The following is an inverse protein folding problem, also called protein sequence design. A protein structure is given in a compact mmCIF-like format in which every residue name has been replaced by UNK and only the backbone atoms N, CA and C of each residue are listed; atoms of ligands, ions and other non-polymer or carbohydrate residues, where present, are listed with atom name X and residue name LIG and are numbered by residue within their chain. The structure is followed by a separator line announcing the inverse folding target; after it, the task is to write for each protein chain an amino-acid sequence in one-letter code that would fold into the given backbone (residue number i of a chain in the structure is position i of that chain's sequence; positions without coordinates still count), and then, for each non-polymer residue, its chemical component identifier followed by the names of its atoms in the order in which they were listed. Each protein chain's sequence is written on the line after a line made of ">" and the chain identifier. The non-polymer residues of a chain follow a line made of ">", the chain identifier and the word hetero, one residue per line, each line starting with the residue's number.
data_IF_118335768589
#
_entry.id   IF_118335768589
#
_cell.length_a   1.000
_cell.length_b   1.000
_cell.length_c   1.000
_cell.angle_alpha   90.00
_cell.angle_beta   90.00
_cell.angle_gamma   90.00
#
_symmetry.space_group_name_H-M   'P 1'
#
loop_
_entity.id
_entity.type
_entity.pdbx_description
1 polymer ?
#
# COMPACT_ATOMS: atom_id res chain seq x y z
N UNK A 1 -16.12 -6.39 -59.55
CA UNK A 1 -15.23 -6.54 -58.01
C UNK A 1 -15.55 -5.89 -56.95
N UNK A 2 -15.99 -6.54 -55.93
CA UNK A 2 -16.76 -6.21 -54.72
C UNK A 2 -16.45 -7.20 -54.00
N UNK A 3 -15.23 -6.96 -52.90
CA UNK A 3 -14.40 -7.56 -52.02
C UNK A 3 -15.13 -7.60 -50.56
N UNK A 4 -15.85 -7.81 -50.09
CA UNK A 4 -16.61 -8.43 -48.80
C UNK A 4 -15.62 -8.75 -47.98
N UNK A 5 -14.94 -7.72 -47.09
CA UNK A 5 -14.39 -7.34 -46.17
C UNK A 5 -15.03 -7.87 -44.68
N UNK A 6 -14.64 -9.66 -44.56
CA UNK A 6 -15.02 -10.42 -43.47
C UNK A 6 -14.32 -9.15 -42.06
N UNK A 7 -15.16 -8.93 -41.09
CA UNK A 7 -14.66 -8.32 -39.48
C UNK A 7 -16.01 -9.06 -38.95
N UNK A 8 -15.13 -9.81 -38.08
CA UNK A 8 -16.42 -10.80 -36.84
C UNK A 8 -15.76 -11.91 -36.59
N UNK A 9 -15.31 -12.01 -35.02
CA UNK A 9 -14.92 -12.61 -34.26
C UNK A 9 -16.40 -13.40 -33.92
N UNK A 10 -16.52 -14.57 -34.45
CA UNK A 10 -17.74 -15.50 -34.41
C UNK A 10 -17.14 -16.29 -33.46
N UNK A 11 -16.93 -15.96 -31.79
CA UNK A 11 -16.98 -16.62 -30.62
C UNK A 11 -18.16 -16.41 -30.03
N UNK A 12 -18.78 -17.21 -29.67
CA UNK A 12 -19.58 -17.10 -28.62
C UNK A 12 -18.80 -16.47 -27.39
N UNK A 13 -19.21 -14.99 -26.66
CA UNK A 13 -18.46 -14.77 -25.28
C UNK A 13 -19.23 -15.87 -24.28
N UNK A 14 -18.93 -16.94 -24.52
CA UNK A 14 -19.65 -17.35 -22.60
C UNK A 14 -19.19 -16.83 -21.69
N UNK A 15 -20.18 -16.92 -20.40
CA UNK A 15 -19.52 -16.07 -19.25
C UNK A 15 -18.65 -16.37 -18.83
N UNK A 16 -18.13 -17.95 -19.09
CA UNK A 16 -16.77 -18.69 -18.67
C UNK A 16 -15.56 -18.05 -19.31
N UNK A 17 -15.44 -17.68 -20.07
CA UNK A 17 -14.41 -16.25 -20.34
C UNK A 17 -14.48 -14.80 -20.31
N UNK A 18 -15.30 -14.34 -19.17
CA UNK A 18 -14.93 -13.32 -18.85
C UNK A 18 -14.59 -13.05 -17.63
N UNK A 19 -12.62 -13.44 -17.63
CA UNK A 19 -11.86 -13.48 -16.81
C UNK A 19 -10.29 -12.78 -17.11
N UNK A 20 -9.59 -12.54 -16.76
CA UNK A 20 -7.86 -12.06 -16.75
C UNK A 20 -7.36 -12.63 -15.40
N UNK A 21 -5.91 -12.44 -16.08
CA UNK A 21 -5.22 -12.90 -14.84
C UNK A 21 -3.67 -12.98 -15.74
N UNK A 22 -2.85 -13.72 -13.87
CA UNK A 22 -1.53 -14.31 -14.21
C UNK A 22 -1.33 -15.06 -13.63
N UNK A 23 -0.70 -16.48 -14.31
CA UNK A 23 -0.06 -17.83 -13.90
C UNK A 23 1.78 -17.53 -13.56
N UNK A 24 2.05 -17.77 -12.68
CA UNK A 24 3.44 -18.43 -11.97
C UNK A 24 3.56 -19.71 -11.43
N UNK A 25 4.87 -20.07 -11.11
CA UNK A 25 5.38 -21.24 -10.30
C UNK A 25 6.05 -20.96 -9.69
N UNK A 26 5.41 -21.74 -8.44
CA UNK A 26 6.52 -22.03 -7.18
C UNK A 26 7.99 -21.70 -7.02
N UNK A 27 8.25 -22.67 -7.93
CA UNK A 27 9.61 -23.00 -8.30
C UNK A 27 10.73 -22.29 -9.20
N UNK A 28 10.01 -21.25 -10.13
CA UNK A 28 10.55 -19.90 -10.52
C UNK A 28 11.12 -18.76 -9.88
N UNK A 29 12.15 -18.73 -10.67
CA UNK A 29 12.90 -17.56 -10.06
C UNK A 29 12.82 -16.25 -10.87
N UNK A 30 12.04 -16.04 -12.17
CA UNK A 30 11.46 -15.54 -12.64
C UNK A 30 10.57 -14.84 -12.37
N UNK A 31 10.78 -13.35 -12.46
CA UNK A 31 9.55 -12.36 -11.61
C UNK A 31 8.74 -12.12 -12.60
N UNK A 32 8.94 -12.23 -13.82
CA UNK A 32 7.63 -12.08 -15.03
C UNK A 32 6.57 -13.08 -15.14
N UNK A 33 5.07 -12.87 -15.06
CA UNK A 33 4.37 -13.50 -14.83
C UNK A 33 3.77 -14.20 -16.28
N UNK A 34 2.75 -15.34 -16.75
CA UNK A 34 2.53 -15.11 -17.93
C UNK A 34 1.17 -14.50 -17.71
N UNK A 35 0.64 -13.91 -18.51
CA UNK A 35 -0.64 -13.16 -18.65
C UNK A 35 -1.89 -14.46 -19.45
N UNK A 36 -2.94 -14.61 -18.37
CA UNK A 36 -3.26 -15.84 -19.08
C UNK A 36 -5.15 -14.92 -18.90
N UNK A 37 -6.08 -16.27 -18.94
CA UNK A 37 -7.67 -15.52 -19.73
C UNK A 37 -7.84 -14.52 -20.78
N UNK A 38 -8.83 -13.65 -20.82
CA UNK A 38 -9.39 -13.00 -22.19
C UNK A 38 -8.19 -11.79 -22.01
N UNK A 39 -7.00 -11.38 -22.94
CA UNK A 39 -6.26 -10.64 -23.00
C UNK A 39 -6.71 -9.41 -23.28
N UNK A 40 -7.86 -9.04 -23.79
CA UNK A 40 -8.70 -7.85 -24.02
C UNK A 40 -8.85 -7.21 -22.64
N UNK A 41 -9.66 -7.77 -21.77
CA UNK A 41 -9.96 -7.95 -20.46
C UNK A 41 -8.60 -7.33 -19.86
N UNK A 42 -6.75 -7.67 -20.17
CA UNK A 42 -5.96 -7.68 -19.57
C UNK A 42 -5.01 -6.54 -20.27
N UNK A 43 -5.69 -6.08 -21.19
CA UNK A 43 -5.50 -4.64 -22.02
C UNK A 43 -6.17 -3.21 -21.48
N UNK A 44 -7.66 -3.83 -20.70
CA UNK A 44 -8.32 -2.59 -20.50
C UNK A 44 -8.61 -2.87 -18.60
N UNK A 45 -7.67 -3.79 -18.04
CA UNK A 45 -8.23 -4.24 -16.82
C UNK A 45 -9.45 -3.10 -15.83
N UNK A 46 -10.42 -4.01 -15.66
CA UNK A 46 -11.48 -2.98 -15.92
C UNK A 46 -11.83 -3.09 -14.32
N UNK A 47 -11.11 -4.07 -13.63
CA UNK A 47 -11.01 -4.11 -11.78
C UNK A 47 -10.23 -2.77 -11.70
N UNK A 48 -8.77 -2.88 -12.17
CA UNK A 48 -8.17 -1.98 -11.73
C UNK A 48 -8.76 -0.08 -12.27
N UNK A 49 -9.21 -0.47 -13.03
CA UNK A 49 -9.73 1.29 -13.36
C UNK A 49 -10.62 1.61 -12.63
N UNK A 50 -11.21 0.84 -12.04
CA UNK A 50 -12.31 1.21 -10.76
C UNK A 50 -11.48 2.00 -9.37
N UNK A 51 -10.28 1.37 -9.29
CA UNK A 51 -9.35 2.24 -8.26
C UNK A 51 -9.53 3.72 -8.52
N UNK A 52 -9.98 4.16 -7.06
CA UNK A 52 -10.43 5.95 -7.33
C UNK A 52 -10.57 6.00 -6.25
N UNK A 53 -9.69 7.91 -6.02
CA UNK A 53 -9.88 8.35 -4.60
C UNK A 53 -11.49 9.24 -4.53
N UNK A 54 -11.78 9.52 -3.35
CA UNK A 54 -12.85 9.91 -3.10
C UNK A 54 -12.65 10.70 -1.46
N UNK A 55 -13.70 11.59 -1.36
CA UNK A 55 -13.72 12.38 0.24
C UNK A 55 -15.23 11.02 0.58
N UNK A 56 -14.59 10.75 2.04
CA UNK A 56 -15.77 10.17 2.34
C UNK A 56 -16.84 11.19 3.92
N UNK A 57 -18.07 10.54 3.49
CA UNK A 57 -18.59 11.44 4.74
C UNK A 57 -18.35 10.63 6.24
N UNK A 58 -18.72 10.87 7.47
CA UNK A 58 -17.97 10.14 8.77
C UNK A 58 -18.96 8.62 8.78
N UNK A 59 -19.69 8.84 8.25
CA UNK A 59 -20.30 7.42 7.97
C UNK A 59 -19.94 6.29 6.93
N UNK A 60 -18.49 6.54 6.34
CA UNK A 60 -17.83 6.09 5.34
C UNK A 60 -18.77 6.10 3.67
N UNK A 61 -19.81 6.60 4.00
CA UNK A 61 -20.65 7.00 2.57
C UNK A 61 -19.74 7.97 1.56
N UNK A 62 -19.48 7.53 0.42
CA UNK A 62 -19.15 8.15 -0.81
C UNK A 62 -19.93 10.25 -0.99
N UNK A 63 -18.93 10.80 -0.02
CA UNK A 63 -19.39 12.20 -0.74
C UNK A 63 -19.30 13.10 -2.02
N UNK A 64 -18.12 12.49 -2.23
CA UNK A 64 -17.82 13.06 -4.01
C UNK A 64 -16.77 12.22 -4.12
N UNK A 65 -16.42 11.36 -5.50
CA UNK A 65 -15.29 11.14 -5.91
C UNK A 65 -14.51 12.22 -6.78
N UNK A 66 -13.22 12.16 -6.43
CA UNK A 66 -12.14 12.95 -6.88
C UNK A 66 -11.83 12.59 -8.58
N UNK A 67 -10.96 13.47 -9.25
CA UNK A 67 -11.11 13.43 -10.55
C UNK A 67 -10.24 12.46 -11.10
N UNK A 68 -10.10 11.50 -12.28
CA UNK A 68 -8.96 10.94 -12.53
C UNK A 68 -7.95 11.23 -12.92
N UNK A 69 -7.88 12.13 -13.00
CA UNK A 69 -6.51 13.03 -13.59
C UNK A 69 -5.98 14.14 -12.93
N UNK A 70 -6.88 14.29 -11.77
CA UNK A 70 -6.09 15.32 -10.75
C UNK A 70 -6.84 16.00 -9.33
N UNK A 71 -6.45 14.99 -8.06
CA UNK A 71 -7.38 14.68 -6.86
C UNK A 71 -7.42 16.40 -6.45
N UNK A 72 -7.42 17.46 -6.90
CA UNK A 72 -7.41 18.29 -6.65
C UNK A 72 -8.79 18.89 -7.00
N UNK A 73 -9.23 18.09 -7.76
CA UNK A 73 -10.31 18.18 -8.09
C UNK A 73 -11.41 17.01 -7.57
N UNK A 74 -12.99 18.05 -7.90
CA UNK A 74 -14.15 16.59 -8.05
C UNK A 74 -14.45 15.76 -9.25
N UNK A 75 -15.01 14.92 -9.46
CA UNK A 75 -15.25 14.33 -10.67
C UNK A 75 -15.89 14.88 -12.05
N UNK A 76 -16.74 15.95 -11.26
CA UNK A 76 -16.94 17.32 -12.27
C UNK A 76 -16.24 18.08 -12.93
N UNK A 77 -15.16 17.63 -12.00
CA UNK A 77 -13.97 19.23 -12.45
C UNK A 77 -13.83 20.56 -11.43
N UNK A 78 -14.95 20.61 -10.75
CA UNK A 78 -14.98 21.75 -9.56
C UNK A 78 -14.00 21.70 -8.76
N UNK A 79 -13.48 22.29 -7.92
CA UNK A 79 -12.08 21.92 -6.90
C UNK A 79 -12.93 21.20 -6.20
N UNK A 80 -12.04 20.41 -5.27
CA UNK A 80 -11.93 19.74 -4.45
C UNK A 80 -11.88 20.26 -2.94
N UNK A 81 -12.25 19.96 -1.58
CA UNK A 81 -11.53 20.23 -0.40
C UNK A 81 -11.08 18.88 0.12
N UNK A 82 -9.82 18.32 0.21
CA UNK A 82 -9.36 17.38 0.46
C UNK A 82 -8.13 17.28 1.81
N UNK A 83 -8.07 18.25 3.03
CA UNK A 83 -7.36 18.99 3.73
C UNK A 83 -8.27 18.52 4.55
N UNK A 84 -9.16 17.64 4.87
CA UNK A 84 -10.15 17.08 5.84
C UNK A 84 -11.41 17.75 6.31
N UNK A 85 -11.42 19.01 5.80
CA UNK A 85 -12.85 19.72 6.18
C UNK A 85 -13.59 19.49 5.72
N UNK A 86 -13.77 18.53 4.33
CA UNK A 86 -14.74 17.80 3.68
C UNK A 86 -15.15 16.68 4.34
N UNK A 87 -14.33 16.14 5.10
CA UNK A 87 -14.40 14.04 5.34
C UNK A 87 -12.96 13.94 4.93
N UNK A 88 -13.14 12.88 5.06
CA UNK A 88 -11.25 12.21 4.37
C UNK A 88 -11.08 11.37 3.45
N UNK A 89 -10.17 11.55 2.90
CA UNK A 89 -9.68 11.09 1.67
C UNK A 89 -9.11 9.45 1.41
N UNK A 90 -10.22 9.00 0.42
CA UNK A 90 -9.86 6.97 0.87
C UNK A 90 -9.50 6.93 -0.70
N UNK A 91 -9.24 5.79 -0.94
CA UNK A 91 -9.00 5.27 -2.16
C UNK A 91 -9.92 3.84 -1.90
N UNK A 92 -10.53 3.63 -3.03
CA UNK A 92 -11.72 2.59 -3.27
C UNK A 92 -11.09 1.91 -3.86
N UNK A 93 -10.86 0.13 -3.45
CA UNK A 93 -10.72 -0.99 -3.43
C UNK A 93 -11.97 -1.72 -4.03
N UNK A 94 -12.48 -2.20 -5.74
CA UNK A 94 -13.67 -2.21 -5.68
C UNK A 94 -13.95 -3.69 -5.54
N UNK A 95 -15.28 -3.79 -5.39
CA UNK A 95 -15.51 -5.16 -5.03
C UNK A 95 -15.25 -5.86 -6.70
N UNK A 96 -14.78 -7.19 -6.20
CA UNK A 96 -14.81 -8.08 -8.27
C UNK A 96 -14.95 -9.49 -7.42
N UNK A 97 -14.80 -10.71 -8.17
CA UNK A 97 -14.26 -11.83 -8.25
C UNK A 97 -13.17 -12.27 -7.95
N UNK A 98 -12.57 -13.31 -7.36
CA UNK A 98 -11.47 -13.60 -7.36
C UNK A 98 -11.32 -15.43 -7.42
N UNK A 99 -10.34 -15.95 -8.66
CA UNK A 99 -10.20 -17.67 -8.06
C UNK A 99 -8.71 -17.55 -7.95
N UNK A 100 -8.48 -19.27 -7.37
CA UNK A 100 -6.75 -19.58 -6.97
C UNK A 100 -7.29 -20.81 -7.82
N UNK A 101 -6.22 -21.14 -8.50
CA UNK A 101 -6.24 -23.08 -9.21
C UNK A 101 -4.72 -22.84 -9.29
N UNK A 102 -4.22 -24.03 -8.27
CA UNK A 102 -2.64 -24.93 -8.45
C UNK A 102 -3.00 -26.03 -9.03
N UNK A 103 -2.11 -26.27 -9.77
CA UNK A 103 -2.00 -27.13 -10.58
C UNK A 103 -0.38 -27.80 -10.57
N UNK A 104 -0.10 -28.65 -9.53
CA UNK A 104 1.61 -28.91 -9.44
C UNK A 104 2.06 -27.70 -8.91
N UNK A 105 3.59 -27.51 -9.43
CA UNK A 105 4.27 -26.13 -9.24
C UNK A 105 3.14 -24.82 -9.80
N UNK A 106 2.74 -25.21 -10.74
CA UNK A 106 1.73 -24.04 -10.86
C UNK A 106 0.78 -23.08 -10.38
N UNK A 107 0.47 -21.77 -10.57
CA UNK A 107 -0.91 -21.44 -9.79
C UNK A 107 -1.17 -20.35 -10.68
N UNK A 108 -2.86 -20.18 -10.88
CA UNK A 108 -3.56 -19.01 -11.44
C UNK A 108 -3.93 -17.99 -10.87
N UNK A 109 -3.99 -16.92 -10.51
CA UNK A 109 -4.96 -16.01 -10.11
C UNK A 109 -5.42 -15.26 -11.19
N UNK A 110 -6.68 -15.70 -10.96
CA UNK A 110 -8.02 -15.24 -12.08
C UNK A 110 -8.78 -14.01 -11.12
N UNK A 111 -8.98 -13.16 -12.02
CA UNK A 111 -10.16 -11.85 -11.59
C UNK A 111 -11.12 -11.59 -12.48
N UNK A 112 -12.35 -11.60 -12.40
CA UNK A 112 -13.86 -11.26 -12.90
C UNK A 112 -14.68 -9.95 -12.19
N UNK A 113 -15.26 -9.53 -13.21
CA UNK A 113 -16.27 -8.63 -12.73
C UNK A 113 -17.11 -9.13 -12.57
N UNK A 114 -17.93 -10.81 -12.67
CA UNK A 114 -18.71 -11.25 -12.84
C UNK A 114 -18.52 -12.61 -11.46
N UNK A 115 -19.58 -12.91 -11.13
CA UNK A 115 -19.58 -14.53 -10.93
C UNK A 115 -19.41 -15.62 -11.43
N UNK A 116 -18.18 -15.56 -11.36
CA UNK A 116 -17.98 -17.20 -11.83
C UNK A 116 -18.15 -18.57 -11.47
N UNK A 117 -18.17 -19.71 -11.68
CA UNK A 117 -18.28 -20.72 -11.29
C UNK A 117 -16.51 -20.98 -10.38
N UNK A 118 -16.63 -21.41 -9.21
CA UNK A 118 -15.36 -21.12 -8.47
C UNK A 118 -14.78 -19.98 -8.15
N UNK A 119 -15.27 -18.78 -8.75
CA UNK A 119 -14.35 -17.60 -8.00
C UNK A 119 -15.31 -17.21 -6.58
N UNK A 120 -14.45 -16.63 -5.75
CA UNK A 120 -14.57 -16.06 -4.31
C UNK A 120 -15.38 -14.68 -4.62
N UNK A 121 -15.71 -13.87 -3.67
CA UNK A 121 -16.57 -12.46 -3.71
C UNK A 121 -15.34 -11.81 -3.25
N UNK A 122 -14.64 -10.73 -4.02
CA UNK A 122 -13.94 -10.00 -2.87
C UNK A 122 -14.47 -8.55 -3.04
N UNK A 123 -14.85 -8.69 -1.84
CA UNK A 123 -15.52 -7.59 -0.90
C UNK A 123 -14.93 -5.95 -1.39
N UNK A 124 -15.25 -4.77 -1.40
CA UNK A 124 -15.45 -3.62 -1.44
C UNK A 124 -14.38 -2.90 -0.45
N UNK A 125 -13.23 -2.44 -0.46
CA UNK A 125 -12.26 -2.15 0.76
C UNK A 125 -11.96 -0.43 0.56
N UNK A 126 -11.77 -0.36 1.49
CA UNK A 126 -11.12 1.37 1.52
C UNK A 126 -10.33 1.69 2.16
N UNK A 127 -8.97 2.49 1.79
CA UNK A 127 -7.32 2.76 2.41
C UNK A 127 -7.73 3.96 2.32
N UNK A 128 -6.81 4.97 3.11
CA UNK A 128 -6.44 6.15 2.66
C UNK A 128 -5.34 6.41 1.44
N UNK A 129 -5.14 6.89 0.73
CA UNK A 129 -4.92 7.04 -0.54
C UNK A 129 -2.80 7.23 0.24
N UNK A 130 -2.58 7.99 0.69
CA UNK A 130 -1.48 8.26 1.41
C UNK A 130 -1.86 7.59 2.88
N UNK A 131 -0.75 7.92 3.64
CA UNK A 131 -0.29 7.48 5.41
C UNK A 131 -1.52 8.47 5.96
N UNK A 132 -1.67 8.29 6.72
CA UNK A 132 -3.01 8.95 7.69
C UNK A 132 -1.98 10.14 8.24
N UNK A 133 -2.78 10.64 9.61
CA UNK A 133 -2.45 11.75 10.53
C UNK A 133 -3.41 11.60 11.85
N UNK A 134 -2.91 12.73 12.34
CA UNK A 134 -4.04 12.83 13.67
C UNK A 134 -4.64 14.64 13.43
N UNK A 135 -5.81 14.33 13.54
CA UNK A 135 -6.36 15.76 13.98
C UNK A 135 -6.38 15.68 15.83
N UNK A 136 -5.54 16.34 15.96
CA UNK A 136 -4.79 16.69 17.33
C UNK A 136 -6.07 17.33 17.72
N UNK A 137 -6.57 18.55 18.02
CA UNK A 137 -7.95 19.46 18.40
C UNK A 137 -9.23 18.25 18.98
N UNK A 138 -9.53 17.54 17.73
CA UNK A 138 -10.50 16.67 18.09
C UNK A 138 -9.90 14.96 18.40
N UNK A 139 -9.13 14.48 18.64
CA UNK A 139 -8.70 13.71 18.74
C UNK A 139 -9.28 12.33 17.84
N UNK A 140 -9.05 12.49 16.58
CA UNK A 140 -9.53 11.63 15.25
C UNK A 140 -8.36 11.10 14.15
N UNK A 141 -8.19 10.01 13.95
CA UNK A 141 -7.74 10.19 12.73
C UNK A 141 -7.92 10.36 11.99
N UNK A 142 -7.30 11.02 10.80
CA UNK A 142 -7.64 11.75 9.60
C UNK A 142 -6.54 11.39 8.19
N UNK A 143 -7.25 11.41 7.32
CA UNK A 143 -6.48 11.22 5.84
C UNK A 143 -6.84 12.60 5.13
N UNK A 144 -5.88 13.28 4.91
CA UNK A 144 -6.09 14.52 4.13
C UNK A 144 -4.67 15.35 3.56
N UNK A 145 -4.70 16.16 2.87
CA UNK A 145 -3.52 16.88 2.11
C UNK A 145 -4.22 18.38 2.21
N UNK A 146 -3.11 18.72 3.00
CA UNK A 146 -3.18 20.54 3.03
C UNK A 146 -1.50 21.17 2.14
N UNK A 147 -0.76 20.62 0.92
CA UNK A 147 -0.58 21.60 0.03
C UNK A 147 -1.56 22.39 -0.72
N UNK A 148 -0.46 23.66 -0.86
CA UNK A 148 -1.03 24.30 -1.85
C UNK A 148 -0.16 24.24 -3.36
N UNK A 149 -0.54 24.94 -3.87
CA UNK A 149 -0.26 24.84 -5.60
C UNK A 149 0.03 26.26 -6.29
N UNK A 150 1.26 25.50 -6.96
CA UNK A 150 1.66 26.69 -8.40
C UNK A 150 1.31 26.06 -10.04
N UNK A 151 0.71 25.91 -10.01
CA UNK A 151 0.46 25.43 -10.93
C UNK A 151 -0.27 23.28 -10.55
N UNK A 152 1.14 22.43 -11.39
CA UNK A 152 1.01 21.70 -11.21
C UNK A 152 2.44 21.55 -9.68
N UNK A 153 3.22 22.63 -9.28
CA UNK A 153 3.85 22.56 -8.40
C UNK A 153 3.34 22.65 -7.53
N UNK A 154 4.27 22.23 -6.11
CA UNK A 154 3.76 22.49 -4.68
C UNK A 154 4.92 23.68 -4.39
N UNK A 155 3.52 24.76 -4.05
CA UNK A 155 3.83 26.03 -3.57
C UNK A 155 4.96 26.07 -2.66
N UNK A 156 5.57 26.89 -2.56
CA UNK A 156 7.01 27.29 -1.74
C UNK A 156 7.42 28.92 -1.19
N UNK A 157 7.56 28.70 -0.21
CA UNK A 157 7.83 30.26 0.03
C UNK A 157 9.47 30.81 -0.27
N UNK A 158 10.07 32.26 0.10
CA UNK A 158 11.49 32.66 -0.64
C UNK A 158 12.07 31.64 -0.06
N UNK A 159 12.31 30.90 1.14
CA UNK A 159 13.43 29.50 1.79
C UNK A 159 12.87 28.54 1.00
N UNK A 160 12.28 28.64 0.67
CA UNK A 160 11.75 27.28 -0.63
C UNK A 160 11.37 26.05 0.49
N UNK A 161 10.76 26.51 1.61
CA UNK A 161 9.70 25.68 2.37
C UNK A 161 8.34 25.91 2.00
N UNK A 162 7.40 24.27 2.19
CA UNK A 162 6.21 24.19 1.57
C UNK A 162 5.27 25.24 2.43
N UNK A 163 4.24 25.71 1.83
CA UNK A 163 3.56 26.65 2.08
C UNK A 163 2.30 25.94 1.80
N UNK A 164 2.09 25.79 3.45
CA UNK A 164 0.61 24.37 3.66
C UNK A 164 -1.08 25.36 3.82
N UNK A 165 -1.77 24.95 4.08
CA UNK A 165 -3.44 25.22 4.33
C UNK A 165 -3.45 25.95 5.78
N UNK A 166 -4.02 26.96 5.97
CA UNK A 166 -4.15 27.26 7.40
C UNK A 166 -4.67 26.61 8.51
N UNK A 167 -5.26 25.24 8.20
CA UNK A 167 -5.47 24.36 9.42
C UNK A 167 -4.55 23.68 9.46
N UNK A 168 -3.50 23.64 8.78
CA UNK A 168 -2.01 22.10 9.21
C UNK A 168 -1.67 21.95 9.92
N UNK A 169 -1.80 23.23 10.86
CA UNK A 169 -1.21 22.86 12.46
C UNK A 169 -1.95 21.76 13.13
N UNK A 170 -3.47 22.00 13.00
CA UNK A 170 -4.19 20.71 13.68
C UNK A 170 -3.79 19.79 13.37
N UNK A 171 -2.90 19.11 12.20
CA UNK A 171 -2.97 17.98 11.12
C UNK A 171 -1.48 17.41 11.40
N UNK A 172 -0.66 18.02 12.41
CA UNK A 172 0.87 17.98 12.61
C UNK A 172 1.17 16.10 12.59
N UNK A 173 2.01 16.14 11.84
CA UNK A 173 2.42 14.49 11.78
C UNK A 173 3.49 14.26 13.09
N UNK A 174 4.67 13.41 12.41
CA UNK A 174 5.75 13.22 13.34
C UNK A 174 4.86 12.49 14.48
N UNK A 175 5.57 13.15 15.31
CA UNK A 175 5.67 12.43 16.86
C UNK A 175 4.48 13.72 17.64
N UNK A 176 3.26 14.40 16.34
CA UNK A 176 2.30 15.30 16.85
C UNK A 176 2.65 16.12 18.00
N UNK A 177 1.99 16.56 18.94
CA UNK A 177 1.94 17.85 19.72
C UNK A 177 3.75 17.88 19.91
N UNK A 178 4.36 16.79 19.80
CA UNK A 178 5.86 16.69 20.46
C UNK A 178 6.32 17.37 19.44
N UNK A 179 6.10 17.61 18.35
CA UNK A 179 7.46 18.33 17.10
C UNK A 179 6.53 19.54 16.62
N UNK A 180 6.07 20.33 17.74
CA UNK A 180 5.62 21.55 17.29
C UNK A 180 6.17 22.82 17.26
N UNK A 181 7.40 22.53 18.05
CA UNK A 181 8.73 23.32 17.64
C UNK A 181 9.60 23.55 16.07
N UNK A 182 9.14 22.68 15.29
CA UNK A 182 9.60 22.47 14.21
C UNK A 182 8.63 23.02 12.93
N UNK A 183 7.47 23.41 13.25
CA UNK A 183 6.55 24.23 12.48
C UNK A 183 7.05 25.68 11.99
N UNK A 184 7.18 25.65 10.04
CA UNK A 184 7.67 26.73 9.68
C UNK A 184 8.99 27.05 9.36
N UNK A 185 9.87 25.20 9.82
CA UNK A 185 11.47 24.97 9.36
C UNK A 185 11.14 23.98 8.23
N UNK A 186 12.40 23.99 7.78
CA UNK A 186 12.63 22.85 6.77
C UNK A 186 12.08 21.35 6.99
N UNK A 187 12.13 20.96 8.15
CA UNK A 187 11.70 19.81 8.48
C UNK A 187 10.39 19.60 8.80
N UNK A 188 9.43 20.34 9.03
CA UNK A 188 8.19 20.60 9.96
C UNK A 188 7.12 19.35 9.43
N UNK A 189 6.47 19.10 10.40
CA UNK A 189 6.07 17.86 10.79
C UNK A 189 4.46 18.36 10.30
N UNK A 190 4.59 19.34 9.52
CA UNK A 190 2.70 19.85 9.58
C UNK A 190 2.53 19.20 8.24
N UNK A 191 1.39 18.58 8.31
CA UNK A 191 0.58 17.98 6.87
C UNK A 191 1.26 16.40 6.88
N UNK A 192 2.04 15.79 7.87
CA UNK A 192 2.89 14.98 6.89
C UNK A 192 2.12 13.70 8.34
N UNK A 193 2.54 12.33 7.43
CA UNK A 193 2.34 11.45 8.34
C UNK A 193 1.94 11.62 9.87
N UNK A 194 1.68 11.12 10.07
CA UNK A 194 1.60 10.66 12.08
C UNK A 194 2.49 9.31 12.17
N UNK A 195 3.52 9.33 12.83
CA UNK A 195 4.47 8.33 13.34
C UNK A 195 4.66 8.17 14.84
N UNK A 196 6.10 7.84 15.02
CA UNK A 196 6.08 7.85 16.87
C UNK A 196 4.81 6.90 17.28
N UNK A 197 4.25 5.93 17.01
CA UNK A 197 3.14 6.15 17.40
C UNK A 197 2.61 4.26 17.57
N UNK A 198 2.52 3.13 18.38
CA UNK A 198 2.09 1.83 18.37
C UNK A 198 0.69 1.89 17.75
N UNK A 199 0.57 0.59 17.45
CA UNK A 199 -0.98 0.00 16.97
C UNK A 199 -1.91 0.35 17.92
N UNK A 200 -1.13 0.20 19.33
CA UNK A 200 -2.37 0.29 20.65
C UNK A 200 -2.50 1.66 20.81
N UNK A 201 -1.49 2.58 20.13
CA UNK A 201 -1.85 4.08 20.25
C UNK A 201 -2.53 4.27 19.22
N UNK A 202 -2.65 4.35 17.91
CA UNK A 202 -4.15 4.49 17.18
C UNK A 202 -5.15 4.41 17.01
N UNK A 203 -5.26 3.08 18.03
CA UNK A 203 -6.58 2.73 17.92
C UNK A 203 -7.46 3.53 18.64
N UNK A 204 -7.24 4.21 19.70
CA UNK A 204 -8.15 5.16 20.19
C UNK A 204 -8.38 6.07 19.79
N UNK A 205 -7.85 6.71 18.37
CA UNK A 205 -7.89 7.83 16.95
C UNK A 205 -8.79 7.37 16.32
N UNK A 206 -9.12 5.70 16.04
CA UNK A 206 -9.92 5.34 15.35
C UNK A 206 -11.43 5.46 15.48
N UNK A 207 -12.16 6.21 14.96
CA UNK A 207 -13.51 6.61 15.73
C UNK A 207 -14.22 6.29 14.37
N UNK A 208 -15.71 6.22 14.54
CA UNK A 208 -17.18 5.97 13.30
C UNK A 208 -16.74 4.93 12.48
N UNK A 209 -16.20 3.98 12.83
CA UNK A 209 -15.79 2.33 11.96
C UNK A 209 -14.62 1.95 11.08
N UNK A 210 -13.44 3.18 11.54
CA UNK A 210 -12.74 3.38 10.89
C UNK A 210 -11.68 2.71 11.44
N UNK A 211 -10.36 2.17 11.09
CA UNK A 211 -9.39 1.47 11.78
C UNK A 211 -8.35 1.58 11.12
N UNK A 212 -7.42 0.57 11.68
CA UNK A 212 -6.07 0.28 11.07
C UNK A 212 -5.24 -0.64 10.59
N UNK A 213 -5.97 -2.01 10.30
CA UNK A 213 -5.75 -2.91 10.00
C UNK A 213 -6.21 -3.17 8.32
N UNK A 214 -4.83 -2.51 7.98
CA UNK A 214 -4.59 -2.30 6.48
C UNK A 214 -4.11 -3.52 5.64
N UNK A 215 -3.64 -4.45 6.05
CA UNK A 215 -2.95 -5.39 5.44
C UNK A 215 -3.94 -6.37 4.31
N UNK A 216 -5.45 -6.44 4.95
CA UNK A 216 -6.01 -7.02 3.78
C UNK A 216 -6.17 -6.07 2.58
N UNK A 217 -6.62 -4.78 2.60
CA UNK A 217 -6.90 -3.82 1.52
C UNK A 217 -5.26 -3.66 0.61
N UNK A 218 -4.39 -3.79 1.54
CA UNK A 218 -3.09 -3.60 1.05
C UNK A 218 -2.53 -5.06 -0.08
N UNK A 219 -2.34 -5.88 0.71
CA UNK A 219 -2.59 -7.22 -0.25
C UNK A 219 -3.08 -7.32 -1.35
N UNK A 220 -4.44 -6.73 -1.35
CA UNK A 220 -5.75 -6.95 -3.23
C UNK A 220 -5.21 -5.79 -3.73
N UNK A 221 -4.45 -4.92 -3.41
CA UNK A 221 -4.24 -3.94 -3.85
C UNK A 221 -2.93 -4.12 -4.68
N UNK A 222 -1.78 -4.99 -3.86
CA UNK A 222 -0.41 -5.55 -4.48
C UNK A 222 -0.59 -6.49 -5.10
N UNK A 223 -1.70 -7.11 -5.24
CA UNK A 223 -2.01 -8.21 -6.61
C UNK A 223 -2.76 -7.83 -7.63
N UNK A 224 -3.12 -6.76 -7.77
CA UNK A 224 -3.86 -5.59 -8.79
C UNK A 224 -3.21 -5.61 -9.39
N UNK A 225 -1.60 -5.04 -8.71
CA UNK A 225 -0.87 -4.35 -9.52
C UNK A 225 0.16 -5.24 -9.87
N UNK A 226 0.31 -6.31 -9.23
CA UNK A 226 1.03 -7.59 -10.22
C UNK A 226 0.52 -8.13 -11.26
N UNK A 227 -0.96 -8.35 -11.24
CA UNK A 227 -1.33 -8.34 -12.70
C UNK A 227 -1.30 -7.70 -13.77
N UNK A 228 -1.55 -6.06 -13.63
CA UNK A 228 -2.04 -5.10 -14.48
C UNK A 228 -0.05 -5.11 -15.03
N UNK A 229 0.78 -5.43 -14.34
CA UNK A 229 2.05 -5.49 -15.09
C UNK A 229 2.51 -6.62 -15.69
N UNK A 230 2.04 -8.07 -15.11
CA UNK A 230 2.41 -9.41 -15.22
C UNK A 230 3.94 -9.65 -14.53
N UNK A 231 4.15 -9.29 -13.42
CA UNK A 231 5.38 -9.14 -12.87
C UNK A 231 5.06 -8.91 -11.07
N UNK A 232 5.69 -9.94 -10.54
CA UNK A 232 6.43 -9.80 -9.16
C UNK A 232 7.14 -8.42 -8.64
N UNK A 233 8.15 -8.29 -9.96
CA UNK A 233 9.00 -7.03 -9.56
C UNK A 233 8.37 -5.99 -9.22
N UNK A 234 7.77 -5.36 -8.05
CA UNK A 234 7.54 -4.06 -8.26
C UNK A 234 7.79 -2.68 -8.31
N UNK A 235 9.47 -2.91 -7.87
CA UNK A 235 10.42 -1.66 -7.85
C UNK A 235 11.20 -1.94 -9.53
N UNK A 236 10.42 -2.57 -9.98
CA UNK A 236 11.30 -2.97 -12.09
C UNK A 236 10.99 -1.70 -11.97
N UNK A 237 11.74 -1.42 -13.15
CA UNK A 237 11.71 0.10 -14.19
C UNK A 237 10.09 0.64 -14.20
N UNK A 238 9.97 2.12 -13.91
CA UNK A 238 8.63 2.50 -14.22
C UNK A 238 8.71 3.05 -15.87
N UNK A 239 7.72 2.51 -16.62
CA UNK A 239 7.60 2.41 -17.89
C UNK A 239 6.11 2.64 -18.27
N UNK A 240 5.85 4.11 -18.75
CA UNK A 240 4.56 4.82 -18.84
C UNK A 240 4.13 4.52 -20.05
N UNK A 241 4.63 4.28 -21.04
CA UNK A 241 4.62 3.59 -22.33
C UNK A 241 3.92 2.35 -22.10
N UNK A 242 2.86 1.75 -22.82
CA UNK A 242 2.04 0.14 -23.03
C UNK A 242 3.60 -0.54 -23.81
N UNK A 243 3.38 -1.58 -23.96
CA UNK A 243 3.76 -2.63 -25.07
C UNK A 243 3.07 -2.50 -26.23
N UNK A 244 3.76 -3.18 -27.42
CA UNK A 244 2.92 -2.85 -28.33
C UNK A 244 1.80 -3.73 -28.62
N UNK A 245 1.94 -4.62 -27.92
CA UNK A 245 0.57 -5.09 -27.89
C UNK A 245 -1.07 -4.44 -26.49
N UNK A 246 -0.41 -3.11 -26.42
CA UNK A 246 -0.86 -2.47 -25.36
C UNK A 246 -1.22 -3.18 -24.22
N UNK A 247 -0.53 -4.03 -23.15
CA UNK A 247 0.09 -4.30 -21.91
C UNK A 247 0.84 -3.29 -20.78
N UNK A 248 0.67 -3.05 -19.60
CA UNK A 248 1.51 -2.78 -18.78
C UNK A 248 2.92 -3.62 -19.02
N UNK A 249 4.08 -2.72 -18.31
CA UNK A 249 5.57 -3.80 -18.45
C UNK A 249 6.73 -2.76 -17.18
N UNK A 250 6.93 -3.65 -16.75
CA UNK A 250 8.00 -3.44 -15.54
C UNK A 250 7.55 -3.26 -14.48
N UNK A 251 7.57 -1.98 -13.71
CA UNK A 251 6.77 -2.07 -12.13
C UNK A 251 6.88 -0.32 -11.82
N UNK A 252 7.02 -0.07 -10.51
CA UNK A 252 6.56 1.00 -10.28
C UNK A 252 8.19 2.36 -10.29
N UNK A 253 9.37 1.59 -10.27
CA UNK A 253 10.54 1.26 -9.90
C UNK A 253 10.93 2.31 -8.36
N UNK A 254 12.19 2.22 -8.01
CA UNK A 254 12.30 2.69 -6.62
C UNK A 254 11.62 4.13 -6.77
N UNK A 255 10.56 4.32 -5.29
CA UNK A 255 9.94 5.17 -4.35
C UNK A 255 11.22 6.48 -3.90
N UNK A 256 10.61 6.26 -2.20
CA UNK A 256 11.45 7.37 -2.05
C UNK A 256 12.80 7.51 -1.18
N UNK A 257 13.54 6.00 -1.05
CA UNK A 257 14.67 5.61 -1.21
C UNK A 257 15.85 6.94 -1.05
N UNK A 258 16.31 6.81 0.06
CA UNK A 258 17.23 7.62 0.66
C UNK A 258 18.38 6.68 2.08
N UNK A 259 19.64 7.33 2.17
CA UNK A 259 20.10 6.90 3.41
C UNK A 259 20.13 7.10 3.98
N UNK A 260 19.94 6.06 5.09
CA UNK A 260 19.53 6.04 6.58
C UNK A 260 20.06 6.84 7.77
N UNK A 261 21.86 6.70 7.67
CA UNK A 261 22.28 7.88 8.04
C UNK A 261 22.03 9.03 8.10
N UNK A 262 22.13 9.69 6.63
CA UNK A 262 21.41 11.38 6.23
C UNK A 262 19.95 11.35 6.62
N UNK A 263 18.98 10.29 6.86
CA UNK A 263 17.54 10.55 7.29
C UNK A 263 17.43 10.82 9.13
N UNK A 264 18.33 9.86 9.47
CA UNK A 264 18.56 10.32 10.60
C UNK A 264 19.27 11.55 11.59
N UNK A 265 20.09 11.75 10.51
CA UNK A 265 21.33 13.61 10.74
C UNK A 265 19.76 14.41 10.73
N UNK A 266 19.11 14.50 9.31
CA UNK A 266 18.34 15.46 9.26
C UNK A 266 17.01 15.54 10.01
N UNK A 267 15.89 14.60 10.08
CA UNK A 267 14.94 14.13 11.05
C UNK A 267 15.04 13.34 11.80
N UNK A 268 15.90 12.97 11.91
CA UNK A 268 15.71 11.74 13.00
C UNK A 268 14.87 10.65 12.84
N UNK A 269 14.70 10.33 11.37
CA UNK A 269 13.66 9.09 10.91
C UNK A 269 12.48 9.51 10.33
N UNK A 270 11.91 11.03 10.89
CA UNK A 270 10.84 11.34 10.56
C UNK A 270 10.02 11.68 9.15
N UNK A 271 8.94 11.48 8.81
CA UNK A 271 8.23 11.48 7.51
C UNK A 271 9.05 12.65 6.61
N UNK A 272 8.90 13.03 5.59
CA UNK A 272 10.20 13.73 4.88
C UNK A 272 8.86 14.01 3.31
N UNK A 273 8.04 13.23 2.92
CA UNK A 273 7.11 13.54 1.81
C UNK A 273 5.73 13.41 2.78
N UNK A 274 5.03 15.34 2.61
CA UNK A 274 4.01 15.06 3.06
C UNK A 274 2.48 14.83 2.38
N UNK A 275 1.50 14.59 3.02
CA UNK A 275 0.74 13.80 2.16
C UNK A 275 -0.21 14.57 1.30
N UNK A 276 -0.08 13.49 -0.05
CA UNK A 276 -0.82 14.02 -1.20
C UNK A 276 0.29 15.01 -2.38
N UNK A 277 1.38 14.35 -2.24
CA UNK A 277 2.54 15.05 -3.60
C UNK A 277 2.04 14.41 -4.70
N UNK A 278 1.32 13.22 -4.80
CA UNK A 278 0.58 12.49 -6.07
C UNK A 278 -1.05 13.24 -6.00
N UNK A 279 -1.43 14.18 -5.55
CA UNK A 279 -2.57 14.33 -5.97
C UNK A 279 -2.70 15.12 -7.76
N UNK A 280 -1.79 15.45 -8.18
CA UNK A 280 -1.71 16.04 -9.74
C UNK A 280 -1.62 14.73 -10.75
N UNK A 281 -1.53 13.32 -9.98
CA UNK A 281 -1.72 12.61 -10.72
C UNK A 281 -3.53 12.26 -10.65
N UNK A 282 -4.22 12.01 -10.05
CA UNK A 282 -5.61 11.82 -9.92
C UNK A 282 -4.86 10.34 -9.48
N UNK A 283 -5.95 9.13 -10.44
CA UNK A 283 -6.05 7.37 -9.91
C UNK A 283 -4.94 7.11 -11.00
N UNK A 284 -4.25 8.45 -11.66
CA UNK A 284 -2.96 7.20 -12.63
C UNK A 284 -1.83 6.94 -11.59
N UNK A 285 -0.96 5.95 -12.07
CA UNK A 285 -0.16 5.01 -11.74
C UNK A 285 1.15 6.31 -12.06
N UNK A 286 2.33 6.43 -11.99
CA UNK A 286 3.41 7.75 -11.79
C UNK A 286 4.08 8.31 -11.01
N UNK A 287 5.20 8.44 -11.16
CA UNK A 287 5.74 9.26 -9.82
C UNK A 287 6.30 10.74 -10.30
N UNK A 288 5.94 11.60 -9.05
CA UNK A 288 5.90 12.73 -8.94
C UNK A 288 7.34 13.00 -8.05
N UNK A 289 8.26 13.99 -8.92
CA UNK A 289 9.68 14.24 -8.03
C UNK A 289 8.86 15.39 -7.21
N UNK A 290 9.45 15.34 -5.68
CA UNK A 290 9.69 16.10 -4.33
C UNK A 290 11.04 16.26 -3.59
N UNK A 291 11.27 17.50 -3.75
CA UNK A 291 12.66 18.35 -3.07
C UNK A 291 12.44 18.30 -1.56
N UNK A 292 13.09 17.35 -0.57
CA UNK A 292 13.33 17.77 0.65
C UNK A 292 13.87 18.79 0.72
N UNK A 293 14.13 19.90 1.68
CA UNK A 293 14.95 20.95 1.66
C UNK A 293 15.83 20.59 3.37
N UNK A 294 16.97 21.00 3.33
CA UNK A 294 18.06 21.30 4.08
C UNK A 294 18.53 19.87 4.55
N UNK A 295 18.45 19.14 3.41
CA UNK A 295 19.17 17.42 3.34
C UNK A 295 20.83 17.42 4.09
N UNK A 296 21.04 16.29 4.33
CA UNK A 296 22.30 15.94 4.60
C UNK A 296 23.51 16.33 3.29
N UNK A 297 24.31 17.45 3.45
CA UNK A 297 24.63 17.96 1.80
C UNK A 297 24.03 18.56 1.02
N UNK A 298 22.92 19.35 1.32
CA UNK A 298 22.13 20.09 0.60
C UNK A 298 20.65 19.73 0.01
N UNK A 299 19.75 19.93 -0.58
CA UNK A 299 18.66 19.29 -0.78
C UNK A 299 18.59 18.21 -1.56
N UNK A 300 17.80 17.68 -1.42
CA UNK A 300 17.50 16.18 -2.27
C UNK A 300 16.39 16.07 -2.54
N UNK A 301 16.64 15.50 -4.01
CA UNK A 301 15.14 14.71 -4.58
C UNK A 301 15.13 13.61 -4.43
N UNK A 302 13.83 12.78 -4.05
CA UNK A 302 12.66 11.98 -3.95
C UNK A 302 12.01 11.60 -4.90
N UNK A 303 11.80 10.15 -5.65
CA UNK A 303 10.30 9.95 -6.54
C UNK A 303 9.59 9.84 -5.81
N UNK A 304 8.06 10.18 -5.44
CA UNK A 304 7.12 9.65 -4.91
C UNK A 304 6.23 9.28 -5.92
N UNK A 305 6.14 7.70 -6.12
CA UNK A 305 5.72 6.74 -6.23
C UNK A 305 4.03 6.90 -6.32
N UNK A 306 2.92 6.33 -6.94
CA UNK A 306 1.73 6.18 -7.12
C UNK A 306 0.89 5.08 -7.81
N UNK A 307 0.79 4.31 -7.00
CA UNK A 307 -0.19 3.08 -8.38
C UNK A 307 -1.64 3.67 -8.03
N UNK A 308 -2.58 3.69 -9.42
CA UNK A 308 -3.83 4.05 -9.09
C UNK A 308 -4.05 4.79 -8.28
N UNK A 309 -3.80 5.82 -8.00
CA UNK A 309 -3.94 7.01 -6.86
C UNK A 309 -3.45 6.21 -5.37
N UNK A 310 -2.90 5.26 -5.04
CA UNK A 310 -2.08 4.87 -3.82
C UNK A 310 -0.68 5.09 -3.71
N UNK A 311 -0.78 6.84 -2.83
CA UNK A 311 0.84 7.43 -3.28
C UNK A 311 1.52 6.27 -1.98
N UNK A 312 3.22 6.14 -2.24
CA UNK A 312 4.24 5.61 -1.45
C UNK A 312 3.76 4.19 -1.01
N UNK A 313 3.11 3.36 -1.96
CA UNK A 313 2.43 2.10 -1.74
C UNK A 313 3.99 0.95 -1.12
N UNK A 314 5.24 1.60 -1.34
CA UNK A 314 6.46 1.30 -0.79
C UNK A 314 7.14 2.25 -0.36
N UNK A 315 8.58 1.87 0.08
CA UNK A 315 9.83 2.26 0.35
C UNK A 315 9.79 3.78 0.81
N UNK A 316 8.96 3.81 1.78
CA UNK A 316 8.85 4.90 2.77
C UNK A 316 9.17 5.47 3.80
N UNK A 317 7.65 4.42 4.67
CA UNK A 317 7.80 4.42 6.10
C UNK A 317 7.53 2.74 5.97
N UNK A 318 7.34 2.27 7.24
CA UNK A 318 7.05 0.82 7.65
C UNK A 318 5.51 1.25 8.05
N UNK A 319 4.60 0.19 7.25
CA UNK A 319 2.75 0.53 7.67
C UNK A 319 2.88 -0.45 8.95
N UNK A 320 1.95 -0.08 9.84
CA UNK A 320 1.24 -0.83 10.85
C UNK A 320 -0.10 -1.31 10.28
N UNK A 321 -0.06 -2.82 10.34
CA UNK A 321 -0.89 -3.82 10.00
C UNK A 321 -1.58 -4.38 11.36
N UNK A 322 -3.00 -3.40 12.28
CA UNK A 322 -3.25 -4.28 13.19
C UNK A 322 -4.50 -5.54 13.34
N UNK A 323 -4.80 -5.75 11.56
CA UNK A 323 -5.46 -6.74 11.19
C UNK A 323 -4.37 -7.82 10.61
N UNK A 324 -2.93 -8.34 11.64
CA UNK A 324 -1.92 -8.92 11.29
C UNK A 324 -1.15 -9.14 12.80
N UNK A 325 -1.36 -10.67 12.81
CA UNK A 325 0.26 -11.08 14.50
C UNK A 325 0.64 -12.43 13.75
N UNK A 326 1.84 -12.08 14.46
CA UNK A 326 2.97 -13.27 14.07
C UNK A 326 3.00 -14.15 15.23
N UNK A 327 2.69 -15.20 15.53
CA UNK A 327 2.99 -16.30 16.89
C UNK A 327 4.40 -16.82 16.34
N UNK A 328 5.68 -15.92 16.84
CA UNK A 328 6.96 -17.12 16.39
C UNK A 328 7.26 -17.99 17.87
N UNK A 329 6.68 -19.34 17.52
CA UNK A 329 6.95 -20.61 18.50
C UNK A 329 8.68 -21.08 18.69
N UNK A 330 8.74 -21.83 19.37
CA UNK A 330 10.55 -22.53 18.96
C UNK A 330 10.77 -22.98 17.97
N UNK A 331 9.05 -23.71 17.45
CA UNK A 331 9.40 -24.45 16.55
C UNK A 331 9.05 -24.12 15.01
N UNK A 332 7.82 -23.38 15.17
CA UNK A 332 6.89 -23.22 14.18
C UNK A 332 6.53 -21.23 13.74
N UNK A 333 6.52 -20.54 12.97
CA UNK A 333 6.34 -19.17 13.08
C UNK A 333 4.74 -19.33 12.13
N UNK A 334 3.95 -18.74 12.84
CA UNK A 334 2.94 -18.48 12.15
C UNK A 334 1.89 -17.29 12.19
N UNK A 335 1.45 -17.06 10.44
CA UNK A 335 0.53 -15.69 10.30
C UNK A 335 -0.80 -15.98 10.75
N UNK A 336 -1.50 -14.87 11.92
CA UNK A 336 -2.61 -14.89 12.21
C UNK A 336 -3.33 -13.35 11.54
N UNK A 337 -4.53 -13.36 10.81
CA UNK A 337 -4.96 -12.49 10.24
C UNK A 337 -6.41 -11.88 11.13
N UNK A 338 -6.77 -10.64 11.52
CA UNK A 338 -7.95 -10.82 11.80
C UNK A 338 -9.13 -9.89 11.18
N UNK A 339 -10.39 -10.37 10.43
CA UNK A 339 -11.44 -10.11 9.34
C UNK A 339 -11.88 -8.76 10.28
N UNK A 340 -12.38 -9.29 11.84
CA UNK A 340 -13.28 -7.92 12.59
C UNK A 340 -12.83 -7.03 12.96
N UNK A 341 -12.96 -5.81 12.92
CA UNK A 341 -12.02 -4.35 13.83
C UNK A 341 -12.21 -4.20 14.72
N UNK A 342 -13.26 -4.87 15.49
CA UNK A 342 -13.95 -5.09 16.98
C UNK A 342 -12.90 -5.51 17.44
N UNK A 343 -12.09 -6.45 16.97
CA UNK A 343 -11.37 -7.78 17.77
C UNK A 343 -9.58 -7.30 17.81
N UNK A 344 -9.14 -6.39 16.88
CA UNK A 344 -7.88 -5.95 16.97
C UNK A 344 -7.27 -5.56 18.54
N UNK A 345 -6.07 -6.12 18.58
CA UNK A 345 -5.63 -6.12 19.51
C UNK A 345 -4.36 -6.03 19.63
N UNK A 346 -3.27 -5.29 20.53
CA UNK A 346 -2.16 -5.58 20.68
C UNK A 346 -1.84 -6.45 21.87
N UNK A 347 -1.93 -8.02 21.29
CA UNK A 347 -1.87 -9.06 22.48
C UNK A 347 -0.34 -8.93 23.18
N UNK A 348 -0.88 -9.40 24.38
CA UNK A 348 0.47 -9.81 25.02
C UNK A 348 1.93 -10.35 24.92
N UNK A 349 3.31 -10.22 24.70
CA UNK A 349 4.34 -10.63 23.99
C UNK A 349 4.25 -12.14 24.22
N UNK A 350 4.21 -12.01 25.64
CA UNK A 350 4.20 -13.76 26.32
C UNK A 350 2.65 -14.51 26.55
N UNK A 351 1.57 -14.52 25.78
CA UNK A 351 0.70 -14.84 25.45
C UNK A 351 0.62 -15.83 24.85
N UNK A 352 0.00 -16.89 25.67
CA UNK A 352 0.20 -18.43 25.09
C UNK A 352 -1.29 -18.83 24.69
N UNK A 353 -2.22 -18.10 23.80
CA UNK A 353 -3.56 -18.36 23.60
C UNK A 353 -3.30 -17.53 22.22
N UNK A 354 -4.10 -18.01 21.42
CA UNK A 354 -4.09 -17.09 20.26
C UNK A 354 -5.52 -15.83 20.23
N UNK A 355 -5.26 -14.63 20.58
CA UNK A 355 -6.68 -13.43 20.36
C UNK A 355 -7.62 -13.97 19.87
N UNK A 356 -8.82 -14.07 20.42
CA UNK A 356 -10.41 -13.79 19.67
C UNK A 356 -10.24 -13.22 18.16
N UNK A 357 -11.04 -13.46 17.10
CA UNK A 357 -11.00 -12.87 16.18
C UNK A 357 -9.90 -13.13 15.19
N UNK A 358 -8.54 -13.51 15.86
CA UNK A 358 -7.66 -13.78 14.81
C UNK A 358 -7.32 -15.49 14.13
N UNK A 359 -7.12 -15.55 12.99
CA UNK A 359 -7.47 -16.76 12.60
C UNK A 359 -6.14 -17.31 11.99
N UNK A 360 -5.29 -18.41 12.16
CA UNK A 360 -4.33 -19.10 11.38
C UNK A 360 -4.11 -18.86 9.85
N UNK A 361 -3.37 -18.36 9.02
CA UNK A 361 -3.49 -18.13 7.34
C UNK A 361 -3.04 -19.30 7.32
N UNK A 362 -0.73 -19.07 7.49
CA UNK A 362 0.18 -20.20 7.30
C UNK A 362 1.07 -19.97 7.88
N UNK A 363 2.13 -20.85 8.36
CA UNK A 363 3.17 -21.35 8.73
C UNK A 363 4.07 -20.10 7.65
N UNK A 364 5.04 -19.07 8.13
CA UNK A 364 6.44 -18.79 7.61
C UNK A 364 7.49 -19.44 7.60
N UNK A 365 8.46 -19.09 7.03
CA UNK A 365 10.01 -19.51 7.05
C UNK A 365 10.31 -18.95 7.73
N UNK A 366 11.22 -19.94 8.65
CA UNK A 366 12.13 -19.18 9.70
C UNK A 366 13.38 -18.68 9.33
N UNK A 367 13.47 -18.63 8.30
CA UNK A 367 15.18 -17.75 7.83
C UNK A 367 14.53 -15.99 7.30
N UNK A 368 15.30 -15.08 7.11
CA UNK A 368 15.38 -14.10 6.26
C UNK A 368 16.03 -14.65 4.76
N UNK A 369 15.39 -13.07 4.33
CA UNK A 369 15.80 -13.75 2.79
C UNK A 369 14.65 -12.72 1.64
N UNK A 370 15.26 -12.40 1.03
CA UNK A 370 14.40 -12.07 -0.44
C UNK A 370 13.26 -13.39 -0.53
N UNK A 371 11.82 -13.04 -1.03
CA UNK A 371 10.78 -14.15 -0.55
C UNK A 371 11.16 -15.11 -2.44
N UNK A 372 11.36 -16.47 -2.46
CA UNK A 372 11.11 -16.76 -3.70
C UNK A 372 9.36 -17.37 -3.97
N UNK A 373 8.96 -17.95 -2.93
CA UNK A 373 7.26 -18.07 -2.92
C UNK A 373 6.59 -17.54 -1.89
N UNK A 374 5.19 -17.27 -2.64
CA UNK A 374 4.20 -17.12 -1.68
C UNK A 374 3.21 -18.15 -1.36
N UNK A 375 2.85 -18.48 0.20
CA UNK A 375 1.85 -18.82 0.25
C UNK A 375 0.62 -18.44 -0.44
N UNK A 376 -0.94 -19.08 -0.87
CA UNK A 376 -1.62 -18.29 -0.78
C UNK A 376 -3.10 -18.61 -0.42
N UNK A 377 -3.38 -18.54 0.64
CA UNK A 377 -4.53 -18.49 0.96
C UNK A 377 -6.10 -18.70 0.46
N UNK A 378 -7.12 -19.55 0.56
CA UNK A 378 -8.32 -19.74 -0.14
C UNK A 378 -8.93 -17.89 0.25
N UNK A 379 -8.69 -17.71 0.97
CA UNK A 379 -9.32 -15.95 1.10
C UNK A 379 -8.56 -15.03 0.29
N UNK A 380 -7.69 -15.79 -0.42
CA UNK A 380 -6.67 -14.83 -1.62
C UNK A 380 -5.50 -13.80 -0.96
N UNK A 381 -5.53 -13.98 0.45
CA UNK A 381 -4.15 -13.72 0.70
C UNK A 381 -2.79 -14.31 0.52
N UNK A 382 -2.11 -13.34 0.52
CA UNK A 382 -0.71 -14.15 0.42
C UNK A 382 0.37 -14.01 1.26
N UNK A 383 1.45 -14.50 1.64
CA UNK A 383 2.13 -14.36 2.75
C UNK A 383 3.45 -15.30 2.38
N UNK A 384 4.74 -14.86 3.21
CA UNK A 384 6.17 -15.50 2.39
C UNK A 384 5.97 -17.13 2.54
N UNK A 385 6.13 -17.94 2.14
CA UNK A 385 6.47 -19.51 2.35
C UNK A 385 7.72 -19.78 2.51
N UNK A 386 8.44 -19.56 0.55
CA UNK A 386 9.85 -19.83 0.72
C UNK A 386 10.45 -18.46 0.61
N UNK A 387 12.22 -17.88 1.19
CA UNK A 387 13.03 -17.65 1.09
C UNK A 387 14.32 -18.19 -0.01
N UNK A 388 15.01 -17.52 -1.01
CA UNK A 388 15.88 -18.27 -1.70
C UNK A 388 15.85 -17.11 -2.82
N UNK A 389 14.80 -16.03 -3.49
CA UNK A 389 15.37 -14.81 -4.39
C UNK A 389 16.46 -14.20 -3.97
N UNK A 390 16.06 -12.87 -4.55
CA UNK A 390 17.18 -11.55 -4.92
C UNK A 390 15.82 -10.96 -5.11
N UNK A 391 16.57 -9.61 -4.96
CA UNK A 391 16.01 -8.05 -5.44
C UNK A 391 15.61 -7.58 -6.85
N UNK A 392 15.89 -9.09 -7.90
CA UNK A 392 15.68 -8.85 -9.19
C UNK A 392 15.05 -10.45 -9.32
N UNK A 393 15.01 -11.42 -8.47
CA UNK A 393 14.28 -12.83 -8.76
C UNK A 393 13.40 -13.26 -8.00
N UNK A 394 12.22 -14.17 -8.36
CA UNK A 394 11.40 -14.50 -7.35
C UNK A 394 9.93 -13.35 -7.35
N UNK A 395 9.85 -13.06 -6.19
CA UNK A 395 8.83 -12.27 -5.72
C UNK A 395 10.04 -10.39 -5.31
N UNK A 396 10.80 -10.51 -5.43
CA UNK A 396 11.69 -9.17 -5.07
C UNK A 396 12.18 -8.57 -3.97
N UNK A 397 10.44 -9.29 -3.31
CA UNK A 397 10.49 -8.26 -1.84
C UNK A 397 11.20 -9.12 -0.76
N UNK A 398 11.16 -8.56 0.53
CA UNK A 398 12.05 -9.00 1.60
C UNK A 398 11.21 -9.55 2.86
N UNK A 399 11.80 -10.74 3.29
CA UNK A 399 10.54 -11.62 4.30
C UNK A 399 11.79 -11.26 5.70
N UNK A 400 11.80 -10.75 6.78
CA UNK A 400 12.65 -10.55 7.73
C UNK A 400 12.07 -10.91 9.76
N UNK A 401 12.54 -11.85 9.76
CA UNK A 401 12.12 -12.90 10.88
C UNK A 401 13.13 -12.65 11.93
N UNK A 402 12.51 -13.21 13.43
CA UNK A 402 13.31 -12.76 14.64
C UNK A 402 14.07 -14.40 14.88
N UNK A 403 13.14 -15.47 13.77
CA UNK A 403 13.72 -16.84 14.15
C UNK A 403 15.06 -17.67 13.88
N UNK A 404 15.82 -16.79 13.08
CA UNK A 404 17.10 -17.32 12.88
C UNK A 404 18.07 -16.08 13.77
N UNK A 405 17.29 -15.73 14.18
CA UNK A 405 18.56 -14.06 15.17
C UNK A 405 19.35 -15.34 16.84
N UNK A 406 20.05 -14.75 16.89
CA UNK A 406 21.02 -15.46 18.21
C UNK A 406 20.34 -15.13 19.34
N UNK A 407 19.20 -13.82 19.22
CA UNK A 407 19.03 -13.49 20.69
C UNK A 407 17.29 -13.60 19.80
N UNK A 408 16.80 -14.43 19.51
CA UNK A 408 15.24 -15.15 19.33
C UNK A 408 14.30 -15.48 20.65
N UNK A 409 13.29 -14.86 20.65
CA UNK A 409 12.50 -14.96 21.85
C UNK A 409 10.93 -15.62 21.33
N UNK A 410 10.62 -16.63 21.41
CA UNK A 410 9.37 -16.73 21.28
C UNK A 410 8.20 -16.10 21.62
N UNK A 411 6.87 -15.77 21.02
CA UNK A 411 6.19 -14.99 21.56
C UNK A 411 5.33 -14.40 20.60
N UNK A 412 4.39 -13.46 20.68
CA UNK A 412 3.77 -12.60 19.67
C UNK A 412 4.21 -11.32 19.16
N UNK A 413 4.34 -11.20 17.88
CA UNK A 413 4.95 -10.13 17.29
C UNK A 413 3.91 -9.43 16.11
N UNK A 414 4.55 -7.85 15.87
CA UNK A 414 3.59 -7.52 14.72
C UNK A 414 3.87 -7.22 13.96
N UNK A 415 3.20 -7.52 12.20
CA UNK A 415 3.34 -7.41 11.42
C UNK A 415 3.55 -5.46 11.00
N UNK A 416 5.04 -5.56 10.06
CA UNK A 416 5.00 -4.01 9.79
C UNK A 416 5.34 -4.50 7.96
N UNK A 417 4.52 -3.63 7.10
CA UNK A 417 4.31 -3.75 6.11
C UNK A 417 5.21 -2.64 4.60
N UNK A 418 5.59 -3.12 3.44
CA UNK A 418 5.85 -1.64 2.85
C UNK A 418 7.13 -1.30 2.48
N UNK A 419 8.13 -1.31 3.95
CA UNK A 419 9.04 -0.93 3.78
C UNK A 419 9.40 0.70 4.39
N UNK A 420 10.69 0.92 4.94
CA UNK A 420 10.96 2.33 5.01
C UNK A 420 11.54 2.74 4.25
N UNK A 421 11.92 4.10 4.03
CA UNK A 421 12.89 5.13 3.11
C UNK A 421 14.27 4.66 2.96
N UNK A 422 14.98 3.10 3.96
CA UNK A 422 16.04 2.98 3.99
C UNK A 422 16.67 1.55 3.41
N UNK A 423 15.40 0.94 2.79
CA UNK A 423 14.96 -0.64 3.27
C UNK A 423 15.75 -0.77 1.41
N UNK A 424 15.56 0.41 0.43
CA UNK A 424 16.11 0.24 -0.85
C UNK A 424 15.67 -1.04 -1.53
N UNK A 425 16.54 -1.80 -2.24
CA UNK A 425 15.58 -2.76 -3.43
C UNK A 425 15.29 -4.18 -2.96
N UNK A 426 15.63 -3.94 -1.29
CA UNK A 426 14.51 -4.96 -0.52
C UNK A 426 12.93 -4.63 -0.24
N UNK A 427 12.89 -3.36 -0.62
CA UNK A 427 11.35 -2.60 -0.34
C UNK A 427 10.51 -3.34 -1.00
N UNK A 428 9.05 -3.16 -1.43
CA UNK A 428 8.07 -3.35 -2.18
C UNK A 428 6.53 -3.96 -1.31
N UNK A 429 5.51 -4.29 -1.98
CA UNK A 429 4.32 -4.22 -1.82
C UNK A 429 4.30 -6.25 -1.23
N UNK A 430 5.37 -6.98 -1.23
CA UNK A 430 5.79 -7.85 -0.45
C UNK A 430 6.29 -7.76 0.91
N UNK A 431 6.54 -6.77 1.16
CA UNK A 431 7.78 -6.78 2.28
C UNK A 431 7.20 -7.10 3.52
N UNK A 432 7.35 -7.93 4.37
CA UNK A 432 7.31 -8.08 5.72
C UNK A 432 8.40 -8.39 6.83
N UNK A 433 7.79 -7.13 7.91
CA UNK A 433 9.19 -7.42 8.76
C UNK A 433 8.49 -7.65 10.11
N UNK A 434 8.29 -9.12 10.20
CA UNK A 434 8.10 -9.74 11.20
C UNK A 434 8.50 -9.97 12.58
N UNK A 435 9.88 -8.91 12.99
CA UNK A 435 10.90 -9.07 14.36
C UNK A 435 9.99 -8.06 15.39
N UNK A 436 8.96 -7.12 14.90
CA UNK A 436 8.75 -5.80 15.45
C UNK A 436 7.69 -6.26 16.59
N UNK A 437 7.69 -5.92 17.68
CA UNK A 437 6.68 -6.18 18.72
C UNK A 437 5.82 -4.99 18.64
N UNK A 438 4.84 -5.53 18.87
CA UNK A 438 3.20 -4.80 18.78
C UNK A 438 3.45 -3.41 19.16
N UNK A 439 3.98 -3.42 20.16
CA UNK A 439 4.21 -2.20 21.19
C UNK A 439 5.20 -1.03 20.83
N UNK A 440 6.00 -1.65 19.79
CA UNK A 440 6.89 -0.77 18.37
C UNK A 440 6.48 0.40 18.45
N UNK A 441 7.17 1.69 18.38
CA UNK A 441 6.73 2.77 17.96
C UNK A 441 7.96 4.16 17.30
N UNK A 442 8.22 3.81 16.43
CA UNK A 442 9.53 4.33 15.58
C UNK A 442 9.07 5.56 14.81
N UNK A 443 9.83 6.41 15.08
CA UNK A 443 9.52 7.38 14.11
C UNK A 443 9.29 7.12 12.41
N UNK A 444 9.58 6.18 11.80
CA UNK A 444 9.58 5.40 10.64
C UNK A 444 8.64 4.86 10.69
N UNK A 445 8.05 4.84 11.49
CA UNK A 445 6.19 3.93 11.65
C UNK A 445 5.17 4.39 11.57
N UNK A 446 4.12 4.63 10.19
CA UNK A 446 3.12 5.35 10.36
C UNK A 446 2.36 4.01 10.00
N UNK A 447 0.93 4.26 9.96
CA UNK A 447 -0.11 4.14 9.71
C UNK A 447 -1.17 4.39 8.18
N UNK A 448 -2.25 3.67 7.79
CA UNK A 448 -3.17 4.09 6.95
C UNK A 448 -4.55 3.94 7.56
N UNK A 449 -5.50 4.78 7.18
CA UNK A 449 -6.94 4.70 7.88
C UNK A 449 -7.51 3.50 6.58
N UNK A 450 -8.12 2.91 7.23
CA UNK A 450 -9.03 2.22 6.60
C UNK A 450 -10.25 1.76 6.95
N UNK A 451 -11.29 1.11 6.26
CA UNK A 451 -12.95 1.28 6.39
C UNK A 451 -13.35 0.13 5.33
N UNK A 452 -13.99 -1.16 6.13
CA UNK A 452 -14.69 -2.26 5.53
C UNK A 452 -16.06 -2.14 5.53
#
# INVERSE_FOLDING_TARGET
>A
MGLLLGSGNTKPQYPYDQWYGVQGDFNSQDYKLKRVGNLDLHRTLPIQAKLKRFVENPDGSVKYYLNQNDSRKKDSGATAVIDSTDGNVMLEKPEYYFKLEIEGTKWIRAYSEYPLPGFIKMERKTVSPWYATVDITNSIAVSGCWLTWNGDEIARDSDGFVILKANAAQFRGGSGAGDAAKDGTYNSMLGMPRTSISKAGVRPFCKNGTHHGAYRVYNEIAWLQRVEYASLHCQDTYTETLTADGFHQGGLGSGCAVNGTEWNTWGGYKPFVPCGVTATLGNNTGKVSYTIKGWTGGDKVVQVTSYRGLETPFEYLWLLADDVLVWHKADVSIAYVCEDPTKFTSHSDSATTVPAGYEAITEFPRTDGYVLSMAHSAKGYSFAEKVGGASNKGYCDYYYTPADDSSFTAGWYGALLSADAHGGASAGFGYLHANSRSSNAFAYIGFRLCRF
#
